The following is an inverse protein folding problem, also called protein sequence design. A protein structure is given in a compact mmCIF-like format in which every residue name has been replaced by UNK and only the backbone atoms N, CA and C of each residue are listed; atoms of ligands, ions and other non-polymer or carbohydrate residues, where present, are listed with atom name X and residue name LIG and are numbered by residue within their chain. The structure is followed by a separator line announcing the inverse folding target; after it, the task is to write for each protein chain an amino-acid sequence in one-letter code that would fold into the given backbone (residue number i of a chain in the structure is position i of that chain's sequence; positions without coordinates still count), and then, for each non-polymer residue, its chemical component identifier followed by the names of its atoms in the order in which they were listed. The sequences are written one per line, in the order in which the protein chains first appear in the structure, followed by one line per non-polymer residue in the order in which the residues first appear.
data_IF_385969056079
#
_entry.id   IF_385969056079
#
_cell.length_a   1.000
_cell.length_b   1.000
_cell.length_c   1.000
_cell.angle_alpha   90.00
_cell.angle_beta   90.00
_cell.angle_gamma   90.00
#
_symmetry.space_group_name_H-M   'P 1'
#
loop_
_entity.id
_entity.type
_entity.pdbx_description
1 polymer ?
#
# COMPACT_ATOMS: atom_id res chain seq x y z
N UNK A 1 -45.71 -30.40 -45.34
CA UNK A 1 -45.81 -29.26 -44.36
C UNK A 1 -44.27 -29.22 -43.58
N UNK A 2 -43.25 -28.64 -44.22
CA UNK A 2 -42.25 -28.87 -43.79
C UNK A 2 -41.80 -27.80 -42.74
N UNK A 3 -41.60 -28.86 -41.82
CA UNK A 3 -41.24 -28.16 -40.36
C UNK A 3 -40.27 -26.88 -39.96
N UNK A 4 -40.63 -26.49 -39.25
CA UNK A 4 -40.46 -25.08 -38.62
C UNK A 4 -38.03 -25.08 -38.69
N UNK A 5 -37.38 -24.48 -39.44
CA UNK A 5 -35.85 -25.17 -39.05
C UNK A 5 -35.95 -24.01 -37.54
N UNK A 6 -35.73 -24.56 -36.10
CA UNK A 6 -35.00 -23.71 -35.46
C UNK A 6 -33.40 -24.31 -35.50
N UNK A 7 -32.86 -22.68 -35.54
CA UNK A 7 -31.70 -22.41 -35.68
C UNK A 7 -31.27 -21.68 -33.64
N UNK A 8 -30.06 -22.71 -33.24
CA UNK A 8 -29.85 -23.06 -32.27
C UNK A 8 -28.23 -22.37 -32.39
N UNK A 9 -27.66 -21.12 -31.92
CA UNK A 9 -26.43 -20.98 -31.85
C UNK A 9 -25.47 -21.59 -31.27
N UNK A 10 -24.45 -21.93 -31.86
CA UNK A 10 -22.90 -22.88 -30.92
C UNK A 10 -22.91 -22.20 -30.19
N UNK A 11 -22.45 -23.42 -28.87
CA UNK A 11 -21.83 -23.29 -27.59
C UNK A 11 -20.86 -22.09 -27.58
N UNK A 12 -19.78 -21.64 -28.58
CA UNK A 12 -19.29 -20.85 -28.23
C UNK A 12 -19.30 -18.75 -28.74
N UNK A 13 -20.28 -18.90 -29.67
CA UNK A 13 -21.35 -18.03 -29.63
C UNK A 13 -22.40 -17.45 -28.72
N UNK A 14 -22.91 -19.06 -28.24
CA UNK A 14 -23.92 -18.78 -26.65
C UNK A 14 -22.87 -17.86 -25.56
N UNK A 15 -22.00 -18.61 -25.52
CA UNK A 15 -20.97 -18.07 -24.26
C UNK A 15 -20.32 -16.77 -24.38
N UNK A 16 -20.07 -16.48 -25.73
CA UNK A 16 -19.99 -15.23 -25.70
C UNK A 16 -21.24 -14.12 -25.87
N UNK A 17 -22.04 -14.38 -26.27
CA UNK A 17 -23.47 -13.51 -25.82
C UNK A 17 -23.50 -14.07 -24.46
N UNK A 18 -23.86 -14.83 -23.90
CA UNK A 18 -23.51 -14.71 -22.48
C UNK A 18 -22.80 -14.24 -21.23
N UNK A 19 -21.48 -14.14 -22.05
CA UNK A 19 -20.35 -13.39 -21.45
C UNK A 19 -20.84 -11.51 -22.11
N UNK A 20 -21.38 -11.16 -22.66
CA UNK A 20 -22.03 -9.95 -23.14
C UNK A 20 -22.98 -9.42 -22.08
N UNK A 21 -23.93 -10.59 -22.10
CA UNK A 21 -25.08 -10.25 -21.11
C UNK A 21 -25.31 -10.11 -19.77
N UNK A 22 -23.91 -11.46 -19.23
CA UNK A 22 -23.56 -11.46 -17.34
C UNK A 22 -23.40 -10.09 -17.52
N UNK A 23 -23.81 -9.32 -16.29
CA UNK A 23 -23.40 -8.11 -15.97
C UNK A 23 -22.02 -8.55 -15.33
N UNK A 24 -20.89 -8.66 -15.78
CA UNK A 24 -19.62 -9.25 -15.34
C UNK A 24 -19.93 -8.35 -13.74
N UNK A 25 -19.43 -9.86 -13.09
CA UNK A 25 -19.76 -9.35 -11.45
C UNK A 25 -18.56 -8.62 -11.16
N UNK A 26 -17.78 -7.89 -11.14
CA UNK A 26 -16.19 -7.31 -10.91
C UNK A 26 -16.88 -5.88 -10.10
N UNK A 27 -16.18 -5.58 -9.06
CA UNK A 27 -15.73 -4.26 -8.20
C UNK A 27 -14.82 -3.33 -9.32
N UNK A 28 -15.17 -1.97 -9.05
CA UNK A 28 -14.20 -1.50 -9.62
C UNK A 28 -14.43 0.45 -9.77
N UNK A 29 -13.90 1.15 -10.18
CA UNK A 29 -13.90 2.50 -10.76
C UNK A 29 -12.81 2.89 -12.18
N UNK A 30 -13.37 3.90 -12.34
CA UNK A 30 -11.91 5.01 -13.59
C UNK A 30 -11.98 6.14 -12.62
N UNK A 31 -10.86 6.40 -12.28
CA UNK A 31 -10.06 7.36 -12.04
C UNK A 31 -9.85 8.47 -13.54
N UNK A 32 -10.47 9.51 -13.45
CA UNK A 32 -10.32 10.59 -14.46
C UNK A 32 -9.48 11.25 -14.36
N UNK A 33 -7.82 11.00 -14.89
CA UNK A 33 -6.85 11.75 -14.58
C UNK A 33 -6.89 13.16 -14.73
N UNK A 34 -7.57 13.90 -16.01
CA UNK A 34 -8.08 15.24 -16.13
C UNK A 34 -9.05 15.64 -15.79
N UNK A 35 -9.82 15.50 -14.24
CA UNK A 35 -10.38 15.65 -13.04
C UNK A 35 -9.65 16.16 -12.05
N UNK A 36 -9.71 17.06 -11.64
CA UNK A 36 -8.92 17.68 -10.05
C UNK A 36 -9.12 17.83 -9.08
N UNK A 37 -10.56 17.89 -9.15
CA UNK A 37 -11.43 17.17 -7.89
C UNK A 37 -11.53 16.14 -7.54
N UNK A 38 -10.99 15.70 -6.08
CA UNK A 38 -10.66 14.00 -5.65
C UNK A 38 -12.22 13.18 -6.12
N UNK A 39 -13.23 13.71 -5.23
CA UNK A 39 -14.37 12.72 -5.44
C UNK A 39 -14.79 13.11 -6.58
N UNK A 40 -15.24 13.89 -7.42
CA UNK A 40 -15.63 13.77 -8.63
C UNK A 40 -14.63 13.18 -9.64
N UNK A 41 -13.48 13.02 -9.67
CA UNK A 41 -12.44 12.44 -10.09
C UNK A 41 -12.32 10.37 -10.29
N UNK A 42 -13.13 9.88 -9.35
CA UNK A 42 -13.79 8.59 -8.79
C UNK A 42 -15.52 8.13 -9.36
N UNK A 43 -15.15 7.14 -10.31
CA UNK A 43 -16.62 7.13 -11.25
C UNK A 43 -16.59 5.67 -10.59
N UNK A 44 -17.56 5.19 -9.72
CA UNK A 44 -17.49 4.10 -9.43
C UNK A 44 -18.66 3.03 -10.81
N UNK A 45 -17.80 1.60 -10.98
CA UNK A 45 -18.69 1.11 -11.86
C UNK A 45 -18.74 -0.45 -11.20
N UNK A 46 -19.67 -1.62 -12.46
CA UNK A 46 -19.53 -2.94 -11.73
C UNK A 46 -20.68 -2.97 -10.86
N UNK A 47 -20.16 -4.07 -9.78
CA UNK A 47 -20.78 -4.24 -8.96
C UNK A 47 -21.33 -2.88 -7.36
N UNK A 48 -19.94 -2.43 -7.82
CA UNK A 48 -20.31 -1.44 -6.67
C UNK A 48 -20.50 0.16 -7.29
N UNK A 49 -21.31 0.14 -8.41
CA UNK A 49 -21.60 1.37 -8.87
C UNK A 49 -22.93 2.20 -8.31
N UNK A 50 -23.76 1.52 -7.31
CA UNK A 50 -24.37 2.46 -6.43
C UNK A 50 -24.10 2.62 -4.55
N UNK A 51 -22.66 2.06 -4.56
CA UNK A 51 -22.18 1.81 -3.01
C UNK A 51 -22.06 3.41 -2.68
N UNK A 52 -22.84 3.15 -1.52
CA UNK A 52 -22.58 4.42 -0.63
C UNK A 52 -20.68 4.65 0.11
N UNK A 53 -19.74 5.45 -0.08
CA UNK A 53 -18.03 4.88 0.05
C UNK A 53 -18.22 4.88 1.41
N UNK A 54 -16.96 4.46 2.10
CA UNK A 54 -16.86 4.25 3.64
C UNK A 54 -16.50 5.99 4.07
N UNK A 55 -16.95 6.14 5.29
CA UNK A 55 -17.23 7.92 5.98
C UNK A 55 -16.17 7.64 7.57
N UNK A 56 -15.20 8.29 7.39
CA UNK A 56 -14.52 8.22 8.49
C UNK A 56 -15.54 9.52 9.87
N UNK A 57 -15.67 9.03 11.05
CA UNK A 57 -16.06 10.13 12.00
C UNK A 57 -15.00 10.94 12.55
N UNK A 58 -15.07 12.18 12.27
CA UNK A 58 -14.23 13.19 12.04
C UNK A 58 -13.83 13.37 13.94
N UNK A 59 -14.95 13.08 14.83
CA UNK A 59 -14.86 13.25 16.29
C UNK A 59 -14.28 12.36 17.18
N UNK A 60 -14.90 10.98 16.75
CA UNK A 60 -13.96 9.91 17.52
C UNK A 60 -12.72 8.76 16.61
N UNK A 61 -12.71 9.30 15.35
CA UNK A 61 -11.65 8.65 14.02
C UNK A 61 -12.14 7.31 13.63
N UNK A 62 -13.36 7.10 14.33
CA UNK A 62 -13.75 5.75 13.49
C UNK A 62 -14.17 5.50 12.54
N UNK A 63 -14.56 4.64 11.48
CA UNK A 63 -14.97 4.72 10.16
C UNK A 63 -16.51 3.32 10.25
N UNK A 64 -17.30 4.50 9.54
CA UNK A 64 -18.35 3.70 9.11
C UNK A 64 -18.46 3.12 7.81
N UNK A 65 -18.77 1.97 7.59
CA UNK A 65 -18.14 1.27 6.34
C UNK A 65 -19.35 1.26 5.42
N UNK A 66 -20.62 1.96 5.72
CA UNK A 66 -21.79 1.72 4.66
C UNK A 66 -21.71 0.65 3.82
N UNK A 67 -21.54 0.85 2.87
CA UNK A 67 -22.17 -0.62 1.69
C UNK A 67 -21.20 -1.41 1.97
N UNK A 68 -19.50 -0.88 1.99
CA UNK A 68 -18.75 -1.97 2.19
C UNK A 68 -18.37 -2.66 3.55
N UNK A 69 -19.69 -2.84 4.13
CA UNK A 69 -19.61 -3.70 5.43
C UNK A 69 -19.63 -5.26 5.51
N UNK A 70 -19.71 -5.52 4.39
CA UNK A 70 -19.60 -6.80 3.83
C UNK A 70 -18.66 -7.50 3.21
N UNK A 71 -18.22 -6.61 2.16
CA UNK A 71 -16.94 -6.73 1.57
C UNK A 71 -15.68 -7.60 1.96
N UNK A 72 -15.61 -8.82 1.59
CA UNK A 72 -14.79 -10.05 1.59
C UNK A 72 -13.38 -9.44 1.97
N UNK A 73 -12.98 -8.70 1.41
CA UNK A 73 -11.38 -8.35 1.89
C UNK A 73 -11.28 -7.19 3.65
N UNK A 74 -12.29 -6.51 3.55
CA UNK A 74 -12.84 -5.77 4.72
C UNK A 74 -13.29 -6.89 5.96
N UNK A 75 -14.17 -8.13 5.44
CA UNK A 75 -14.35 -9.21 6.32
C UNK A 75 -13.58 -9.48 6.90
N UNK A 76 -12.56 -9.77 6.04
CA UNK A 76 -11.20 -10.88 6.39
C UNK A 76 -10.00 -10.36 6.80
N UNK A 77 -9.69 -9.61 6.73
CA UNK A 77 -8.88 -8.25 7.69
C UNK A 77 -8.73 -8.65 8.94
N UNK A 78 -8.11 -9.63 9.40
CA UNK A 78 -8.19 -9.36 10.83
C UNK A 78 -6.56 -9.59 11.42
N UNK A 79 -6.85 -9.29 12.86
CA UNK A 79 -5.23 -9.19 13.44
C UNK A 79 -4.69 -10.20 13.90
N UNK A 80 -3.53 -10.77 14.06
CA UNK A 80 -3.15 -11.75 14.43
C UNK A 80 -1.71 -12.18 15.15
N UNK A 81 -1.58 -12.59 15.97
CA UNK A 81 -0.21 -12.97 16.20
C UNK A 81 0.27 -14.02 15.32
N UNK A 82 1.50 -13.86 14.41
CA UNK A 82 1.84 -14.63 13.72
C UNK A 82 3.22 -15.38 13.46
N UNK A 83 3.23 -16.34 12.99
CA UNK A 83 5.07 -16.83 13.55
C UNK A 83 5.39 -16.78 12.58
N UNK A 84 7.03 -16.81 12.82
CA UNK A 84 7.77 -16.09 11.54
C UNK A 84 8.09 -16.66 10.29
N UNK A 85 7.52 -17.98 10.31
CA UNK A 85 7.65 -18.99 8.96
C UNK A 85 5.97 -18.74 8.22
N UNK A 86 5.66 -17.39 8.85
CA UNK A 86 4.28 -17.19 7.85
C UNK A 86 2.71 -18.07 8.41
N UNK A 87 2.87 -18.76 9.53
CA UNK A 87 1.93 -19.27 9.50
C UNK A 87 1.18 -18.41 10.60
N UNK A 88 -0.42 -18.62 10.72
CA UNK A 88 -0.99 -17.60 11.94
C UNK A 88 -0.72 -18.74 12.98
N UNK A 89 -0.72 -17.63 14.31
CA UNK A 89 -0.71 -18.40 15.83
C UNK A 89 -2.18 -18.40 16.57
N UNK A 90 -2.40 -17.13 16.56
CA UNK A 90 -3.89 -16.75 17.01
C UNK A 90 -4.22 -15.30 16.48
N UNK A 91 -5.43 -15.31 16.41
CA UNK A 91 -5.93 -13.66 16.93
C UNK A 91 -6.27 -13.10 17.84
N UNK A 92 -5.50 -11.87 17.44
CA UNK A 92 -5.91 -10.57 18.62
C UNK A 92 -7.72 -9.84 18.20
N UNK A 93 -7.74 -9.62 19.43
CA UNK A 93 -9.06 -8.60 19.86
C UNK A 93 -9.04 -7.77 19.20
N UNK A 94 -10.03 -7.32 17.46
CA UNK A 94 -9.85 -6.25 17.40
C UNK A 94 -9.56 -4.75 17.39
N UNK A 95 -10.47 -4.71 18.96
CA UNK A 95 -10.62 -3.50 19.69
C UNK A 95 -9.26 -3.59 20.78
N UNK A 96 -8.87 -4.38 21.08
CA UNK A 96 -7.62 -3.89 22.52
C UNK A 96 -6.48 -5.36 21.51
N UNK A 97 -5.35 -5.28 21.20
CA UNK A 97 -4.80 -5.55 20.40
C UNK A 97 -3.53 -6.33 21.56
N UNK A 98 -3.83 -6.40 22.87
CA UNK A 98 -3.28 -6.73 24.24
C UNK A 98 -3.16 -7.74 24.50
N UNK A 99 -5.17 -8.26 23.77
CA UNK A 99 -5.58 -9.34 24.53
C UNK A 99 -5.88 -10.36 22.92
N UNK A 100 -6.01 -11.74 23.73
CA UNK A 100 -6.14 -12.40 22.41
C UNK A 100 -7.53 -12.61 22.03
N UNK A 101 -8.28 -12.82 20.65
CA UNK A 101 -9.98 -13.21 20.99
C UNK A 101 -10.64 -14.13 21.72
N UNK A 102 -9.96 -14.98 21.74
CA UNK A 102 -10.06 -16.52 22.77
C UNK A 102 -10.01 -16.50 24.13
N UNK A 103 -9.32 -15.26 24.68
CA UNK A 103 -9.06 -14.27 25.88
C UNK A 103 -7.71 -14.34 26.36
N UNK A 104 -7.13 -13.62 27.44
CA UNK A 104 -5.86 -13.53 27.98
C UNK A 104 -5.05 -12.63 27.76
N UNK A 105 -4.10 -12.45 27.82
CA UNK A 105 -2.79 -11.34 27.53
C UNK A 105 -2.51 -12.05 25.53
N UNK A 106 -1.83 -11.22 24.93
CA UNK A 106 -1.04 -11.14 23.66
C UNK A 106 -0.05 -10.77 23.63
N UNK A 107 0.93 -11.51 23.21
CA UNK A 107 2.44 -11.36 22.84
C UNK A 107 2.90 -10.07 22.09
N UNK A 108 1.38 -8.91 21.29
CA UNK A 108 1.62 -8.00 20.80
C UNK A 108 2.78 -6.93 21.29
N UNK A 109 3.40 -7.05 22.25
CA UNK A 109 4.12 -6.40 22.93
C UNK A 109 5.59 -7.33 23.12
N UNK A 110 5.30 -8.66 22.91
CA UNK A 110 6.71 -9.52 23.81
C UNK A 110 7.84 -10.10 23.02
N UNK A 111 9.05 -9.18 22.74
CA UNK A 111 10.02 -9.03 22.22
C UNK A 111 10.71 -10.48 22.18
N UNK A 112 10.00 -11.64 22.62
CA UNK A 112 10.91 -12.85 22.82
C UNK A 112 9.70 -13.60 21.85
N UNK A 113 8.96 -13.05 21.19
CA UNK A 113 7.77 -13.92 20.68
C UNK A 113 8.60 -14.35 19.18
N UNK A 114 8.80 -15.53 19.06
CA UNK A 114 9.18 -15.60 17.85
C UNK A 114 8.60 -15.75 16.76
N UNK A 115 8.08 -14.39 16.21
CA UNK A 115 7.45 -13.76 14.96
C UNK A 115 6.94 -12.29 15.13
N UNK A 116 5.49 -11.73 15.00
CA UNK A 116 5.14 -10.39 15.15
C UNK A 116 3.32 -9.94 14.94
N UNK A 117 3.23 -9.13 14.85
CA UNK A 117 1.42 -8.82 14.84
C UNK A 117 1.54 -8.56 13.50
N UNK A 118 0.51 -8.63 12.97
CA UNK A 118 -0.03 -8.35 11.85
C UNK A 118 -1.23 -8.98 11.26
N UNK A 119 -2.20 -8.04 10.06
CA UNK A 119 -3.68 -8.07 9.53
C UNK A 119 -3.20 -8.81 8.32
N UNK A 120 -4.32 -10.09 8.42
CA UNK A 120 -4.86 -10.57 7.01
C UNK A 120 -5.17 -9.62 5.75
N UNK A 121 -4.09 -9.57 4.28
CA UNK A 121 -5.16 -9.01 3.47
C UNK A 121 -5.09 -10.49 2.59
N UNK A 122 -6.85 -10.64 2.15
CA UNK A 122 -7.29 -11.70 1.44
C UNK A 122 -6.76 -11.14 0.09
N UNK A 123 -6.20 -11.87 -0.50
CA UNK A 123 -6.17 -12.02 -2.01
C UNK A 123 -7.16 -11.11 -2.70
N UNK A 124 -7.32 -10.30 -3.67
CA UNK A 124 -8.03 -10.34 -5.06
C UNK A 124 -7.20 -10.09 -5.98
N UNK A 125 -8.09 -10.09 -7.17
CA UNK A 125 -7.61 -10.23 -8.73
C UNK A 125 -7.51 -8.62 -9.02
N UNK A 126 -7.04 -8.35 -9.82
CA UNK A 126 -6.69 -6.83 -10.56
C UNK A 126 -6.86 -7.02 -11.72
N UNK A 127 -7.38 -6.40 -12.64
CA UNK A 127 -7.24 -5.26 -14.10
C UNK A 127 -7.23 -4.07 -13.94
N UNK A 128 -5.81 -3.89 -15.10
CA UNK A 128 -5.93 -2.80 -15.07
C UNK A 128 -5.87 -2.24 -16.49
N UNK A 129 -6.27 -0.76 -16.84
CA UNK A 129 -6.28 -0.28 -18.02
C UNK A 129 -5.90 0.98 -18.24
N UNK A 130 -5.39 1.92 -19.55
CA UNK A 130 -5.37 3.65 -19.43
C UNK A 130 -6.51 3.20 -21.01
N UNK A 131 -7.55 4.39 -21.00
CA UNK A 131 -8.50 4.57 -22.12
C UNK A 131 -7.98 6.01 -21.82
N UNK A 132 -7.04 6.34 -22.87
CA UNK A 132 -6.68 7.61 -22.99
C UNK A 132 -6.00 8.03 -21.77
N UNK A 133 -6.84 8.99 -20.91
CA UNK A 133 -5.92 9.43 -19.59
C UNK A 133 -6.71 8.82 -18.66
N UNK A 134 -7.81 8.20 -18.93
CA UNK A 134 -8.50 7.34 -17.81
C UNK A 134 -8.12 6.36 -17.32
N UNK A 135 -7.64 5.79 -15.70
CA UNK A 135 -7.42 4.21 -15.52
C UNK A 135 -8.22 3.92 -15.52
N UNK A 136 -8.80 2.81 -15.68
CA UNK A 136 -9.95 1.95 -15.27
C UNK A 136 -9.53 0.45 -14.49
N UNK A 137 -10.02 0.36 -13.07
CA UNK A 137 -9.33 -0.34 -11.93
C UNK A 137 -10.61 -1.08 -11.76
N UNK A 138 -10.23 -2.91 -11.92
CA UNK A 138 -11.51 -3.88 -12.03
C UNK A 138 -10.84 -4.71 -10.82
N UNK A 139 -12.18 -5.12 -9.86
CA UNK A 139 -11.40 -6.25 -8.74
C UNK A 139 -12.15 -7.36 -9.04
N UNK A 140 -12.13 -8.82 -8.94
CA UNK A 140 -12.82 -9.99 -8.87
C UNK A 140 -12.15 -10.47 -7.88
N UNK A 141 -13.31 -11.24 -6.76
CA UNK A 141 -12.42 -12.35 -6.08
C UNK A 141 -12.39 -13.83 -6.13
N UNK A 142 -12.60 -14.01 -7.65
CA UNK A 142 -12.15 -15.59 -8.07
C UNK A 142 -10.82 -14.74 -9.33
N UNK A 143 -10.47 -16.00 -9.68
CA UNK A 143 -9.37 -16.03 -10.86
C UNK A 143 -10.36 -15.71 -12.07
N UNK A 144 -9.58 -15.12 -13.18
CA UNK A 144 -10.37 -14.60 -14.45
C UNK A 144 -9.56 -14.12 -15.69
N UNK A 145 -9.55 -14.40 -16.49
CA UNK A 145 -9.24 -14.02 -17.81
C UNK A 145 -9.03 -12.29 -17.81
N UNK A 146 -7.53 -12.35 -17.89
CA UNK A 146 -6.82 -11.00 -17.69
C UNK A 146 -7.21 -10.29 -16.55
N UNK A 147 -6.86 -11.00 -15.34
CA UNK A 147 -6.69 -10.69 -13.92
C UNK A 147 -5.82 -11.20 -13.28
N UNK A 148 -5.12 -10.43 -12.68
CA UNK A 148 -3.70 -11.06 -12.10
C UNK A 148 -3.94 -10.66 -10.41
N UNK A 149 -3.15 -11.46 -9.90
CA UNK A 149 -3.41 -11.68 -8.03
C UNK A 149 -2.16 -10.36 -7.94
N UNK A 150 -2.00 -9.24 -8.57
CA UNK A 150 -1.56 -7.97 -7.87
C UNK A 150 -0.61 -7.65 -6.32
N UNK A 151 0.07 -8.23 -5.96
CA UNK A 151 0.59 -8.04 -4.89
C UNK A 151 0.68 -9.08 -3.98
N UNK A 152 0.03 -10.47 -4.38
CA UNK A 152 -0.31 -11.62 -3.89
C UNK A 152 0.39 -12.97 -4.34
N UNK A 153 1.86 -12.38 -5.11
CA UNK A 153 2.61 -13.47 -5.63
C UNK A 153 4.17 -13.50 -4.61
N UNK A 154 4.56 -14.63 -4.14
CA UNK A 154 5.81 -14.42 -3.96
C UNK A 154 7.33 -14.44 -4.88
N UNK A 155 8.41 -14.42 -4.30
CA UNK A 155 9.76 -14.03 -5.73
C UNK A 155 9.76 -15.52 -6.28
N UNK A 156 9.20 -16.72 -6.14
CA UNK A 156 9.04 -17.36 -6.92
C UNK A 156 7.93 -17.74 -8.23
N UNK A 157 6.89 -16.50 -7.83
CA UNK A 157 6.04 -16.51 -8.92
C UNK A 157 4.84 -17.47 -8.48
N UNK A 158 4.84 -17.47 -7.33
CA UNK A 158 3.75 -18.70 -6.79
C UNK A 158 2.57 -17.23 -6.18
N UNK A 159 1.10 -18.05 -6.50
CA UNK A 159 0.46 -17.31 -5.95
C UNK A 159 -0.23 -17.56 -4.56
N UNK A 160 -0.53 -16.43 -4.05
CA UNK A 160 -0.66 -16.47 -2.35
C UNK A 160 -2.07 -16.89 -1.80
N UNK A 161 -2.77 -17.06 -0.80
CA UNK A 161 -4.12 -16.78 -0.69
C UNK A 161 -4.01 -15.75 0.14
N UNK A 162 -3.03 -14.37 0.46
CA UNK A 162 -3.50 -13.09 0.67
C UNK A 162 -2.20 -13.01 1.84
N UNK A 163 -1.83 -12.12 2.16
CA UNK A 163 -0.39 -11.57 2.85
C UNK A 163 -0.80 -11.16 4.57
N UNK A 164 0.02 -11.09 4.84
CA UNK A 164 0.32 -10.36 6.47
C UNK A 164 0.59 -9.27 6.57
N UNK A 165 0.30 -8.26 6.55
CA UNK A 165 0.40 -6.76 6.86
C UNK A 165 1.07 -6.46 8.23
N UNK A 166 2.16 -6.23 8.12
CA UNK A 166 2.37 -5.00 9.83
C UNK A 166 1.77 -4.55 10.11
N UNK A 167 1.75 -4.70 11.40
CA UNK A 167 0.49 -4.00 12.59
C UNK A 167 0.99 -2.56 12.36
N UNK A 168 2.59 -2.71 12.92
CA UNK A 168 3.73 -1.66 13.53
C UNK A 168 4.58 -1.35 12.65
N UNK A 169 5.06 -0.33 12.74
CA UNK A 169 6.41 0.04 12.03
C UNK A 169 7.81 -0.81 12.37
N UNK A 170 8.32 -0.89 11.43
CA UNK A 170 9.17 -2.51 11.91
C UNK A 170 10.31 -1.68 12.77
N UNK A 171 10.56 -2.66 13.91
CA UNK A 171 11.89 -1.92 14.94
C UNK A 171 12.52 -3.51 15.05
N UNK A 172 13.77 -2.47 14.97
CA UNK A 172 15.14 -3.99 14.69
C UNK A 172 15.89 -4.42 16.53
N UNK A 173 15.02 -5.18 16.35
CA UNK A 173 15.86 -5.88 18.01
C UNK A 173 17.30 -6.58 17.98
N UNK A 174 18.34 -6.20 18.64
CA UNK A 174 19.69 -7.05 18.29
C UNK A 174 20.45 -6.32 17.81
N UNK A 175 20.05 -4.78 17.15
CA UNK A 175 20.29 -4.05 15.83
C UNK A 175 22.04 -3.92 15.83
N UNK A 176 22.50 -3.76 17.05
CA UNK A 176 23.89 -3.95 17.29
C UNK A 176 24.65 -5.19 17.13
N UNK A 177 23.91 -6.31 17.23
CA UNK A 177 24.73 -7.73 17.26
C UNK A 177 24.64 -8.52 15.88
N UNK A 178 25.07 -9.73 16.04
CA UNK A 178 25.41 -10.48 14.76
C UNK A 178 24.07 -11.16 13.98
N UNK A 179 23.06 -10.95 14.48
CA UNK A 179 21.29 -11.23 14.11
C UNK A 179 20.15 -10.57 13.70
N UNK A 180 20.51 -9.48 13.76
CA UNK A 180 19.50 -8.26 13.98
C UNK A 180 18.45 -8.57 13.33
N UNK A 181 17.03 -8.42 13.54
CA UNK A 181 16.06 -8.56 13.46
C UNK A 181 15.18 -7.95 13.33
N UNK A 182 14.36 -7.53 11.91
CA UNK A 182 12.95 -6.87 12.06
C UNK A 182 11.69 -7.24 12.17
N UNK A 183 11.03 -6.51 13.19
CA UNK A 183 9.69 -6.82 13.96
C UNK A 183 8.73 -6.32 13.95
N UNK A 184 7.21 -6.39 13.55
CA UNK A 184 6.21 -5.79 13.61
C UNK A 184 5.20 -5.89 15.33
N UNK A 185 6.03 -5.03 16.09
CA UNK A 185 5.74 -5.14 17.47
C UNK A 185 5.32 -3.89 18.35
N UNK A 186 4.45 -3.93 19.00
CA UNK A 186 3.75 -2.82 19.68
C UNK A 186 4.96 -2.42 20.74
N UNK A 187 5.43 -1.38 21.34
CA UNK A 187 5.89 -0.53 22.57
C UNK A 187 7.66 -0.55 21.72
N UNK A 188 7.72 -0.76 20.84
CA UNK A 188 8.97 -0.65 20.24
C UNK A 188 9.27 0.63 19.74
N UNK A 189 10.53 1.38 19.33
CA UNK A 189 10.78 2.35 18.63
C UNK A 189 10.91 1.61 17.08
N UNK A 190 10.42 2.35 16.00
CA UNK A 190 10.59 2.46 15.18
C UNK A 190 12.03 2.41 14.41
N UNK A 191 12.64 1.57 13.82
CA UNK A 191 14.16 2.15 12.76
C UNK A 191 14.34 3.25 12.57
N UNK A 192 15.25 3.32 12.81
CA UNK A 192 15.70 5.13 11.79
C UNK A 192 17.37 5.23 11.86
N UNK A 193 18.28 5.84 10.97
CA UNK A 193 19.50 5.96 10.63
C UNK A 193 19.85 4.50 9.97
N UNK A 194 19.31 3.87 9.19
CA UNK A 194 19.42 2.52 8.78
C UNK A 194 19.68 3.04 7.33
N UNK A 195 20.85 2.13 6.33
CA UNK A 195 20.46 1.85 4.78
C UNK A 195 19.71 1.14 4.68
N UNK A 196 19.21 0.98 3.58
CA UNK A 196 18.30 -0.07 3.13
C UNK A 196 19.01 -1.26 3.10
N UNK A 197 19.94 -1.33 2.70
CA UNK A 197 20.97 -2.75 3.00
C UNK A 197 21.00 -3.30 4.88
N UNK A 198 21.09 -2.61 5.64
CA UNK A 198 20.79 -3.27 6.99
C UNK A 198 19.52 -3.45 7.72
N UNK A 199 18.01 -2.55 6.78
CA UNK A 199 16.70 -2.67 6.72
C UNK A 199 16.97 -4.55 6.24
N UNK A 200 17.03 -4.72 4.85
CA UNK A 200 17.40 -5.92 4.30
C UNK A 200 17.50 -6.64 4.78
N UNK A 201 18.93 -6.97 5.65
CA UNK A 201 19.37 -8.31 6.55
C UNK A 201 18.57 -8.14 8.08
N UNK A 202 17.92 -7.29 8.66
CA UNK A 202 17.50 -7.07 9.66
C UNK A 202 16.11 -8.19 9.18
N UNK A 203 15.38 -7.73 8.18
CA UNK A 203 14.38 -8.44 7.19
C UNK A 203 14.31 -9.67 7.04
N UNK A 204 15.52 -10.28 6.30
CA UNK A 204 15.96 -11.58 6.01
C UNK A 204 15.73 -12.35 7.74
N UNK A 205 16.58 -12.06 8.26
CA UNK A 205 16.88 -12.69 9.59
C UNK A 205 15.68 -13.07 10.16
N UNK A 206 14.80 -12.16 10.38
CA UNK A 206 13.29 -12.23 10.61
C UNK A 206 13.08 -13.41 10.03
N UNK A 207 12.51 -13.83 8.98
CA UNK A 207 12.01 -14.90 8.09
C UNK A 207 12.92 -14.66 6.62
N UNK A 208 12.86 -15.93 5.86
CA UNK A 208 13.08 -16.09 4.49
C UNK A 208 12.05 -15.85 3.80
N UNK A 209 10.93 -16.15 4.09
CA UNK A 209 9.13 -15.01 3.82
C UNK A 209 8.92 -14.00 3.92
N UNK A 210 9.60 -12.98 4.95
CA UNK A 210 9.69 -11.61 5.01
C UNK A 210 10.41 -10.83 3.48
N UNK A 211 9.71 -9.71 3.40
CA UNK A 211 9.91 -8.73 2.26
C UNK A 211 9.85 -7.27 3.13
N UNK A 212 10.10 -6.51 2.30
CA UNK A 212 9.65 -4.82 2.91
C UNK A 212 8.04 -4.94 2.65
N UNK A 213 7.55 -3.36 2.82
CA UNK A 213 6.11 -4.11 2.99
C UNK A 213 6.14 -2.54 1.96
N UNK A 214 6.03 -2.89 0.40
CA UNK A 214 6.40 -1.79 -0.63
C UNK A 214 5.23 -2.55 -2.04
N UNK A 215 6.10 -1.74 -3.11
CA UNK A 215 5.90 -2.75 -4.14
C UNK A 215 4.37 -2.89 -4.81
N UNK A 216 3.59 -4.01 -5.73
CA UNK A 216 2.77 -4.40 -5.97
C UNK A 216 1.87 -4.03 -4.86
N UNK A 217 1.81 -4.94 -3.68
CA UNK A 217 0.46 -5.03 -2.45
C UNK A 217 0.48 -3.56 -2.19
N UNK A 218 1.37 -2.57 -2.01
CA UNK A 218 0.87 -1.52 -1.52
C UNK A 218 0.43 -0.38 -2.80
N UNK A 219 0.77 -0.57 -4.60
CA UNK A 219 -0.44 -0.28 -5.01
C UNK A 219 -2.02 -0.92 -4.69
N UNK A 220 -2.04 -2.24 -4.77
CA UNK A 220 -3.56 -3.02 -5.06
C UNK A 220 -4.28 -2.13 -3.25
N UNK A 221 -3.39 -1.99 -2.06
CA UNK A 221 -3.96 -0.99 -1.06
C UNK A 221 -4.43 0.02 -1.42
N UNK A 222 -3.64 0.73 -2.29
CA UNK A 222 -3.74 2.27 -2.73
C UNK A 222 -4.84 2.23 -3.60
N UNK A 223 -5.44 1.05 -4.57
CA UNK A 223 -6.48 1.37 -5.12
C UNK A 223 -7.65 0.72 -4.86
N UNK A 224 -7.49 -0.23 -3.51
CA UNK A 224 -8.77 -0.32 -2.56
C UNK A 224 -9.15 0.49 -1.72
N UNK A 225 -8.51 1.55 -1.47
CA UNK A 225 -8.76 2.67 -0.92
C UNK A 225 -9.37 3.81 -1.40
N UNK A 226 -9.05 3.86 -2.16
CA UNK A 226 -9.21 5.13 -3.62
C UNK A 226 -11.20 4.09 -3.78
N UNK A 227 -11.21 3.29 -4.38
CA UNK A 227 -12.09 2.14 -4.38
C UNK A 227 -13.27 2.30 -3.35
N UNK A 228 -12.71 2.50 -2.09
CA UNK A 228 -13.81 2.10 -0.41
C UNK A 228 -14.34 3.68 -0.42
N UNK A 229 -12.81 4.66 -0.51
CA UNK A 229 -13.62 6.33 -0.26
C UNK A 229 -13.92 7.08 -1.60
N UNK A 230 -14.57 6.35 -2.55
CA UNK A 230 -14.41 7.55 -3.98
C UNK A 230 -14.14 8.55 -4.01
N UNK A 231 -12.34 8.75 -3.27
CA UNK A 231 -11.68 9.98 -3.86
C UNK A 231 -10.16 9.79 -3.91
N UNK A 232 -9.19 10.29 -4.43
CA UNK A 232 -7.97 10.42 -4.23
C UNK A 232 -7.65 11.08 -3.51
N UNK A 233 -8.32 11.92 -2.63
CA UNK A 233 -7.83 12.53 -1.20
C UNK A 233 -8.08 11.08 -0.10
N UNK A 234 -7.13 10.75 0.04
CA UNK A 234 -7.19 9.41 1.17
C UNK A 234 -6.48 9.75 2.42
N UNK A 235 -5.64 11.09 2.77
CA UNK A 235 -5.72 11.54 3.94
C UNK A 235 -7.01 12.11 4.41
N UNK A 236 -7.61 13.13 3.84
CA UNK A 236 -8.71 13.47 4.06
C UNK A 236 -10.28 12.25 4.62
N UNK A 237 -9.88 11.00 3.69
CA UNK A 237 -10.84 10.16 3.88
C UNK A 237 -10.71 8.90 5.14
N UNK A 238 -9.09 9.24 5.53
CA UNK A 238 -8.74 8.11 6.65
C UNK A 238 -8.05 8.49 8.05
N UNK A 239 -7.86 10.32 7.26
CA UNK A 239 -7.05 10.64 8.81
C UNK A 239 -5.71 10.84 8.24
N UNK A 240 -5.21 12.20 8.56
CA UNK A 240 -3.60 12.61 8.34
C UNK A 240 -2.43 12.47 9.33
N UNK A 241 -2.57 11.32 10.04
CA UNK A 241 -1.95 10.26 10.85
C UNK A 241 -0.66 11.41 11.69
N UNK A 242 0.35 11.26 11.88
CA UNK A 242 1.69 12.13 12.51
C UNK A 242 2.30 12.98 11.70
N UNK A 243 1.76 13.32 10.75
CA UNK A 243 2.21 14.05 9.45
C UNK A 243 3.39 15.21 9.81
N UNK A 244 2.84 16.04 10.55
CA UNK A 244 2.90 16.87 11.22
C UNK A 244 3.67 17.24 12.81
N UNK A 245 4.10 15.99 13.40
CA UNK A 245 4.28 16.08 14.51
C UNK A 245 5.77 16.29 15.03
N UNK A 246 7.04 16.65 14.11
CA UNK A 246 7.85 17.18 14.42
C UNK A 246 8.18 17.98 15.53
N UNK A 247 9.21 17.66 15.82
CA UNK A 247 9.90 18.19 17.54
C UNK A 247 11.00 17.92 17.40
N UNK A 248 11.80 19.48 17.93
CA UNK A 248 13.85 19.45 17.58
C UNK A 248 13.90 18.96 19.09
N UNK A 249 12.94 18.62 20.13
CA UNK A 249 13.25 18.04 21.32
C UNK A 249 13.32 17.01 21.58
N UNK A 250 13.06 16.12 20.62
CA UNK A 250 13.19 14.62 20.38
C UNK A 250 14.13 13.99 19.98
N UNK A 251 14.90 14.62 20.06
CA UNK A 251 16.28 14.11 19.68
C UNK A 251 16.19 12.49 20.31
N UNK A 252 16.65 11.45 19.36
CA UNK A 252 16.93 11.50 18.12
C UNK A 252 15.97 10.98 16.57
N UNK A 253 14.90 11.17 17.19
CA UNK A 253 13.78 10.85 16.41
C UNK A 253 12.45 12.03 16.27
N UNK A 254 13.32 12.77 16.73
CA UNK A 254 12.41 14.21 15.97
C UNK A 254 10.30 14.44 16.22
N UNK A 255 9.95 13.39 16.61
CA UNK A 255 8.55 13.21 16.59
C UNK A 255 8.03 11.80 15.87
N UNK A 256 9.22 11.05 15.28
CA UNK A 256 8.60 9.57 15.37
C UNK A 256 8.08 8.87 16.21
N UNK A 257 6.92 8.54 16.52
CA UNK A 257 6.48 7.90 17.73
C UNK A 257 6.69 6.09 17.87
N UNK A 258 7.18 5.98 19.12
CA UNK A 258 6.99 4.32 19.11
C UNK A 258 5.15 3.79 19.10
N UNK A 259 6.04 2.90 18.76
CA UNK A 259 4.42 1.62 17.84
C UNK A 259 3.83 1.81 19.20
N UNK A 260 2.35 2.64 18.84
CA UNK A 260 1.43 1.93 20.00
C UNK A 260 0.16 1.25 19.47
N UNK A 261 -0.38 0.77 20.75
CA UNK A 261 -1.80 0.16 20.18
C UNK A 261 -2.63 1.06 20.08
N UNK A 262 -3.16 1.94 18.88
CA UNK A 262 -4.22 2.31 18.68
C UNK A 262 -5.46 1.62 18.51
N UNK A 263 -6.68 2.43 19.22
CA UNK A 263 -7.96 2.09 19.66
C UNK A 263 -8.88 2.29 18.08
N UNK A 264 -10.28 1.80 18.56
CA UNK A 264 -10.99 1.65 17.25
C UNK A 264 -11.14 0.56 16.17
N UNK A 265 -10.33 -0.74 16.57
CA UNK A 265 -11.03 -1.71 15.28
C UNK A 265 -9.94 -1.58 13.76
N UNK A 266 -10.27 -2.03 12.59
CA UNK A 266 -9.41 -2.26 11.33
C UNK A 266 -9.37 -0.46 11.45
N UNK A 267 -10.20 0.45 11.51
CA UNK A 267 -9.46 1.62 11.00
C UNK A 267 -9.58 3.00 12.06
N UNK A 268 -8.81 3.57 11.81
CA UNK A 268 -8.83 4.67 12.94
C UNK A 268 -8.41 5.91 12.58
N UNK A 269 -8.58 7.26 12.44
CA UNK A 269 -7.98 8.64 11.90
C UNK A 269 -8.35 9.81 12.42
N UNK A 270 -7.43 10.50 12.64
CA UNK A 270 -7.55 11.63 13.60
C UNK A 270 -6.88 13.16 12.24
N UNK A 271 -7.65 14.07 13.02
CA UNK A 271 -7.35 15.22 12.18
C UNK A 271 -6.08 16.52 12.77
N UNK A 272 -5.54 15.65 14.05
CA UNK A 272 -4.42 16.66 14.29
C UNK A 272 -3.14 16.55 13.70
N UNK A 273 -2.96 15.90 12.96
CA UNK A 273 -1.30 15.58 11.97
C UNK A 273 -0.56 15.33 13.67
N UNK A 274 -0.91 14.68 14.54
CA UNK A 274 -0.36 14.70 15.34
C UNK A 274 -0.54 12.83 15.89
N UNK A 275 -1.29 12.02 15.70
CA UNK A 275 -1.66 11.37 16.79
C UNK A 275 -1.44 10.05 15.04
N UNK A 276 -1.09 8.71 15.83
CA UNK A 276 -1.15 7.40 14.92
C UNK A 276 -2.46 7.15 14.97
N UNK A 277 -2.86 6.95 13.35
CA UNK A 277 -3.72 6.45 12.62
C UNK A 277 -3.46 5.24 12.20
N UNK A 278 -4.73 4.21 11.95
CA UNK A 278 -4.19 3.13 10.80
C UNK A 278 -5.28 2.63 10.11
N UNK A 279 -4.54 1.85 8.85
CA UNK A 279 -5.93 1.50 8.12
C UNK A 279 -5.38 -0.35 7.86
N UNK A 280 -6.34 -1.04 7.73
CA UNK A 280 -6.41 -2.34 7.81
C UNK A 280 -5.72 -3.03 9.52
N UNK A 281 -5.72 -2.47 11.01
CA UNK A 281 -5.29 -2.66 11.55
C UNK A 281 -3.87 -2.15 11.51
N UNK A 282 -3.10 -1.96 10.37
CA UNK A 282 -2.16 -1.49 10.28
C UNK A 282 -1.64 -0.01 10.31
N UNK A 283 -0.51 0.79 11.58
CA UNK A 283 -0.03 1.85 11.82
C UNK A 283 0.57 2.56 10.46
N UNK A 284 1.42 1.86 10.21
CA UNK A 284 2.22 2.05 8.93
C UNK A 284 1.66 2.39 7.81
N UNK A 285 0.10 2.00 7.31
CA UNK A 285 -0.37 2.67 6.38
C UNK A 285 -1.35 3.86 6.51
N UNK A 286 -1.53 3.96 8.15
CA UNK A 286 -2.23 5.17 8.36
C UNK A 286 -1.71 6.25 8.90
N UNK A 287 -0.40 5.87 9.79
CA UNK A 287 0.25 7.03 10.31
C UNK A 287 1.21 8.17 9.50
N UNK A 288 1.63 7.82 8.48
CA UNK A 288 2.44 8.42 7.61
C UNK A 288 3.90 9.31 8.36
N UNK A 289 4.18 8.48 9.52
CA UNK A 289 5.07 9.38 10.36
C UNK A 289 6.54 8.86 10.58
N UNK A 290 7.00 8.37 9.30
CA UNK A 290 8.53 8.22 8.75
C UNK A 290 8.23 7.57 7.42
N UNK A 291 9.00 7.64 6.37
CA UNK A 291 9.29 7.38 4.57
C UNK A 291 9.65 5.95 5.09
N UNK A 292 8.44 4.53 4.41
CA UNK A 292 8.87 3.49 4.12
C UNK A 292 9.18 3.06 3.37
N UNK A 293 10.72 2.73 3.24
CA UNK A 293 11.31 1.88 1.74
C UNK A 293 10.84 0.78 0.87
N UNK A 294 10.80 1.52 -0.22
CA UNK A 294 9.84 0.83 -1.47
C UNK A 294 10.87 0.30 -2.29
N UNK A 295 11.81 -0.78 -1.88
CA UNK A 295 13.22 -1.13 -3.28
C UNK A 295 12.18 -2.01 -4.15
N UNK A 296 11.15 -1.96 -4.26
CA UNK A 296 10.44 -2.59 -5.49
C UNK A 296 10.11 -1.86 -6.10
N UNK A 297 10.67 -0.01 -6.31
CA UNK A 297 10.18 0.73 -7.36
C UNK A 297 11.55 1.63 -7.57
N UNK A 298 12.30 1.56 -8.99
CA UNK A 298 13.46 2.40 -8.33
C UNK A 298 13.55 3.25 -9.55
N UNK A 299 14.63 4.53 -9.41
CA UNK A 299 14.21 5.26 -10.82
C UNK A 299 16.06 5.30 -11.29
N UNK A 300 16.32 4.65 -12.35
CA UNK A 300 17.28 4.70 -13.11
C UNK A 300 18.00 5.74 -13.82
N UNK A 301 18.47 6.35 -13.59
CA UNK A 301 18.31 8.40 -14.23
C UNK A 301 17.19 8.67 -14.97
N UNK A 302 16.25 8.76 -14.36
CA UNK A 302 14.87 9.09 -14.40
C UNK A 302 14.21 8.23 -15.20
N UNK A 303 14.47 6.94 -15.29
CA UNK A 303 13.25 5.96 -15.98
C UNK A 303 12.97 4.91 -14.60
N UNK A 304 11.85 4.91 -14.46
CA UNK A 304 11.02 4.27 -13.52
C UNK A 304 11.10 2.75 -13.76
N UNK A 305 12.08 1.55 -13.07
CA UNK A 305 11.58 0.51 -13.33
C UNK A 305 11.20 -0.26 -12.11
N UNK A 306 10.53 -1.44 -12.04
CA UNK A 306 9.51 -1.98 -10.99
C UNK A 306 9.55 -3.51 -10.70
N UNK A 307 9.58 -4.14 -9.90
CA UNK A 307 9.57 -5.76 -9.47
C UNK A 307 8.14 -6.16 -8.88
N UNK A 308 7.70 -6.52 -9.71
CA UNK A 308 6.32 -7.33 -9.73
C UNK A 308 6.04 -8.38 -8.80
N UNK A 309 7.42 -9.25 -7.99
CA UNK A 309 7.15 -9.98 -7.39
C UNK A 309 8.08 -10.03 -6.12
N UNK A 310 8.49 -8.98 -5.78
CA UNK A 310 9.25 -8.60 -4.87
C UNK A 310 10.24 -9.14 -4.71
N UNK A 311 11.53 -9.47 -6.09
CA UNK A 311 12.83 -9.65 -6.34
C UNK A 311 13.33 -8.35 -5.81
N UNK A 312 14.35 -8.56 -4.94
CA UNK A 312 15.00 -7.03 -4.78
C UNK A 312 16.42 -7.12 -5.38
N UNK A 313 16.36 -6.18 -6.06
CA UNK A 313 17.54 -5.67 -6.43
C UNK A 313 17.27 -4.16 -6.71
N UNK A 314 18.05 -3.98 -5.89
CA UNK A 314 17.94 -1.93 -5.95
C UNK A 314 18.66 -1.25 -6.91
N UNK A 315 19.26 -2.51 -7.88
CA UNK A 315 19.88 -1.41 -8.62
C UNK A 315 18.93 -1.29 -10.00
N UNK A 316 17.87 -2.09 -10.32
CA UNK A 316 16.71 -1.91 -10.62
C UNK A 316 17.14 -2.93 -12.59
N UNK A 317 18.23 -3.73 -12.09
CA UNK A 317 19.18 -4.22 -13.67
C UNK A 317 18.06 -5.70 -13.83
N UNK A 318 17.60 -6.16 -12.78
CA UNK A 318 16.29 -7.26 -13.01
C UNK A 318 15.12 -6.76 -13.12
N UNK A 319 14.57 -5.86 -12.82
CA UNK A 319 13.34 -4.78 -12.67
C UNK A 319 12.91 -4.56 -14.21
N UNK A 320 11.43 -4.48 -14.20
CA UNK A 320 11.17 -4.04 -15.43
C UNK A 320 10.71 -2.74 -15.87
N UNK A 321 11.40 -2.66 -16.73
CA UNK A 321 11.39 -0.76 -17.42
C UNK A 321 9.74 -0.22 -17.56
N UNK A 322 8.95 0.41 -17.41
CA UNK A 322 7.74 1.03 -17.10
C UNK A 322 7.12 1.35 -18.27
N UNK A 323 8.81 1.91 -18.60
CA UNK A 323 8.43 2.83 -19.69
C UNK A 323 7.65 4.36 -19.52
N UNK A 324 8.16 4.60 -18.22
CA UNK A 324 7.37 5.83 -17.29
C UNK A 324 9.20 6.75 -17.22
N UNK A 325 9.12 7.91 -17.66
CA UNK A 325 10.12 8.49 -17.45
C UNK A 325 9.63 9.83 -16.41
N UNK A 326 10.34 9.85 -15.38
CA UNK A 326 10.73 11.19 -14.57
C UNK A 326 10.65 12.34 -15.11
N UNK A 327 9.26 13.05 -15.31
CA UNK A 327 8.99 14.56 -15.85
C UNK A 327 9.57 15.57 -15.51
N UNK A 328 10.57 16.20 -16.87
CA UNK A 328 11.68 17.51 -16.73
C UNK A 328 10.37 18.66 -16.77
N UNK A 329 9.85 19.09 -15.70
CA UNK A 329 9.16 20.38 -15.76
C UNK A 329 8.80 20.83 -14.83
N UNK A 330 9.92 20.69 -13.68
CA UNK A 330 10.02 21.96 -12.64
C UNK A 330 11.90 22.89 -12.29
N UNK A 331 11.39 23.47 -11.50
CA UNK A 331 12.70 24.61 -11.24
C UNK A 331 13.38 23.30 -10.65
N UNK A 332 14.73 22.65 -10.17
CA UNK A 332 14.91 21.70 -9.72
C UNK A 332 16.05 22.85 -8.68
N UNK A 333 15.97 22.36 -7.27
CA UNK A 333 16.85 22.88 -6.08
C UNK A 333 17.95 22.88 -6.31
N UNK A 334 19.13 23.13 -5.45
CA UNK A 334 20.36 23.54 -5.69
C UNK A 334 21.09 21.43 -5.84
N UNK A 335 20.01 21.03 -5.23
CA UNK A 335 20.85 19.72 -5.39
C UNK A 335 20.08 18.62 -6.22
N UNK A 336 19.39 19.39 -6.85
CA UNK A 336 18.46 19.14 -8.34
C UNK A 336 17.47 17.96 -7.86
N UNK A 337 16.63 18.40 -6.56
CA UNK A 337 15.90 18.02 -6.47
C UNK A 337 14.26 18.89 -6.47
N UNK A 338 13.04 18.01 -6.64
CA UNK A 338 11.63 19.13 -6.64
C UNK A 338 10.67 17.97 -5.62
N UNK A 339 9.60 18.91 -5.53
CA UNK A 339 8.45 17.93 -4.56
C UNK A 339 7.60 18.80 -5.72
N UNK A 340 6.56 17.90 -6.17
CA UNK A 340 5.10 18.32 -6.92
C UNK A 340 4.11 17.65 -6.59
N UNK A 341 2.70 17.46 -6.77
CA UNK A 341 1.85 16.79 -6.68
C UNK A 341 1.03 16.08 -7.72
N UNK A 342 1.48 14.60 -8.19
CA UNK A 342 0.82 14.07 -9.47
C UNK A 342 -0.61 14.35 -9.62
N UNK A 343 -1.11 14.92 -10.63
CA UNK A 343 -2.36 15.21 -11.40
C UNK A 343 -2.39 13.55 -11.84
N UNK A 344 -1.52 13.05 -12.79
CA UNK A 344 -1.76 12.12 -13.64
C UNK A 344 -0.95 10.54 -13.33
N UNK A 345 -1.80 9.40 -13.08
CA UNK A 345 -1.15 8.06 -12.90
C UNK A 345 -1.14 7.21 -14.15
N UNK A 346 -0.30 6.50 -14.37
CA UNK A 346 -0.31 5.31 -15.67
C UNK A 346 -0.42 4.19 -14.83
N UNK A 347 -1.15 2.88 -15.15
CA UNK A 347 -1.01 2.04 -15.03
C UNK A 347 0.36 1.57 -15.37
N UNK A 348 0.58 0.35 -14.86
CA UNK A 348 1.75 -0.69 -15.33
C UNK A 348 1.25 -2.24 -14.54
N UNK A 349 0.87 -2.71 -15.94
CA UNK A 349 0.10 -4.17 -15.81
C UNK A 349 1.12 -5.01 -14.61
N UNK A 350 0.31 -5.62 -13.60
CA UNK A 350 1.02 -6.30 -13.25
C UNK A 350 1.71 -5.65 -11.53
N UNK A 351 1.66 -4.59 -11.35
CA UNK A 351 2.27 -3.90 -10.28
C UNK A 351 1.26 -2.87 -9.96
N UNK A 352 0.55 -1.82 -10.85
CA UNK A 352 -0.38 -0.85 -9.93
C UNK A 352 -0.15 0.42 -10.77
N UNK A 353 -0.42 1.54 -9.95
CA UNK A 353 -0.38 2.91 -10.74
C UNK A 353 0.75 3.38 -9.97
N UNK A 354 1.52 4.52 -11.08
CA UNK A 354 2.73 4.80 -11.07
C UNK A 354 2.14 6.56 -11.31
N UNK A 355 2.57 7.76 -10.81
CA UNK A 355 2.63 9.05 -11.06
C UNK A 355 3.77 9.51 -12.93
N UNK A 356 2.89 9.68 -13.45
CA UNK A 356 3.47 10.21 -14.98
C UNK A 356 2.65 11.43 -15.38
N UNK A 357 3.36 11.66 -16.60
CA UNK A 357 2.87 12.81 -17.56
C UNK A 357 3.15 14.25 -16.77
N UNK A 358 2.60 15.46 -16.85
CA UNK A 358 2.97 16.35 -16.34
C UNK A 358 2.36 17.06 -15.46
N UNK A 359 2.14 15.96 -14.26
CA UNK A 359 1.95 16.20 -12.90
C UNK A 359 1.44 17.55 -12.17
N UNK A 360 1.11 18.49 -13.85
CA UNK A 360 0.56 19.88 -13.20
C UNK A 360 -0.62 19.69 -12.91
N UNK A 361 -1.04 20.85 -11.85
CA UNK A 361 -2.41 21.45 -11.12
C UNK A 361 -2.49 20.41 -10.04
N UNK A 362 -2.39 19.20 -9.66
CA UNK A 362 -1.96 18.53 -8.27
C UNK A 362 -1.82 19.30 -7.45
N UNK A 363 -2.61 19.25 -5.89
CA UNK A 363 -2.35 20.12 -4.44
C UNK A 363 -2.75 18.87 -3.41
N UNK A 364 -2.13 19.23 -2.41
CA UNK A 364 -3.06 18.82 -1.29
C UNK A 364 -3.93 18.10 -1.13
N UNK A 365 -4.87 18.72 -2.23
CA UNK A 365 -6.53 18.83 -1.93
C UNK A 365 -6.98 18.57 -3.69
N UNK A 366 -6.00 18.68 -4.91
CA UNK A 366 -6.45 18.39 -6.35
C UNK A 366 -5.46 17.15 -6.89
N UNK A 367 -6.34 16.63 -7.66
CA UNK A 367 -5.59 15.40 -8.27
C UNK A 367 -5.21 14.39 -7.86
N UNK A 368 -3.80 13.62 -7.70
CA UNK A 368 -3.58 12.40 -6.53
C UNK A 368 -3.33 12.76 -4.85
N UNK A 369 -3.64 14.29 -4.61
CA UNK A 369 -3.50 14.65 -3.07
C UNK A 369 -2.18 14.28 -2.56
N UNK A 370 -1.25 13.88 -2.90
CA UNK A 370 0.01 12.85 -2.26
C UNK A 370 0.75 13.73 -2.79
N UNK A 371 2.56 13.88 -2.13
CA UNK A 371 3.62 14.51 -3.03
C UNK A 371 4.67 13.15 -3.48
N UNK A 372 5.01 14.05 -4.43
CA UNK A 372 5.91 12.82 -5.33
C UNK A 372 7.38 14.29 -4.80
N UNK A 373 8.70 13.61 -4.51
CA UNK A 373 9.89 13.88 -4.22
C UNK A 373 10.43 13.75 -5.87
N UNK A 374 11.36 13.98 -6.84
CA UNK A 374 11.56 13.68 -7.59
C UNK A 374 13.50 14.29 -7.82
N UNK A 375 14.25 13.56 -8.30
CA UNK A 375 15.73 13.63 -8.80
C UNK A 375 15.56 14.74 -10.49
N UNK A 376 15.77 15.31 -10.78
CA UNK A 376 16.50 15.68 -12.09
C UNK A 376 16.89 14.51 -12.61
N UNK A 377 15.62 14.05 -13.88
CA UNK A 377 16.07 13.08 -14.94
C UNK A 377 16.99 13.29 -15.52
N UNK A 378 18.10 14.49 -15.94
CA UNK A 378 19.24 14.24 -16.41
C UNK A 378 20.24 14.02 -15.74
N UNK A 379 20.15 13.58 -14.42
CA UNK A 379 20.90 13.16 -12.96
C UNK A 379 21.26 12.22 -13.51
N UNK A 380 22.99 11.37 -13.76
CA UNK A 380 23.23 10.39 -13.39
C UNK A 380 23.32 9.41 -12.10
N UNK A 381 21.43 8.85 -11.77
CA UNK A 381 21.09 8.60 -10.38
C UNK A 381 20.19 7.69 -10.26
N UNK A 382 20.70 6.81 -9.44
CA UNK A 382 19.76 5.63 -8.82
C UNK A 382 19.19 5.91 -7.40
N UNK A 383 17.52 6.56 -7.86
CA UNK A 383 16.59 6.63 -6.48
C UNK A 383 16.25 5.28 -6.06
N UNK A 384 15.91 4.91 -4.69
CA UNK A 384 15.11 3.73 -4.42
C UNK A 384 13.70 4.62 -3.56
N UNK A 385 12.71 4.13 -3.94
CA UNK A 385 11.02 4.74 -3.95
C UNK A 385 11.24 4.66 -2.27
N UNK A 386 10.68 5.64 -1.64
CA UNK A 386 9.98 5.95 -0.11
C UNK A 386 8.47 5.73 -0.47
N UNK A 387 7.65 5.35 0.98
CA UNK A 387 5.94 5.69 0.28
C UNK A 387 5.71 6.24 2.02
N UNK A 388 4.05 6.83 1.80
CA UNK A 388 4.22 7.45 2.76
C UNK A 388 4.02 8.85 3.44
N UNK A 389 5.78 8.97 3.21
CA UNK A 389 6.43 10.34 4.47
C UNK A 389 6.10 10.27 5.22
N UNK A 390 6.40 11.35 6.00
CA UNK A 390 6.85 11.62 7.44
C UNK A 390 6.71 12.80 8.58
N UNK A 391 6.97 12.79 9.32
CA UNK A 391 6.01 13.71 10.63
C UNK A 391 6.61 14.99 10.30
N UNK A 392 7.82 15.61 9.31
CA UNK A 392 8.23 16.75 9.39
C UNK A 392 7.21 17.23 7.73
N UNK A 393 6.42 16.24 7.11
CA UNK A 393 6.47 16.39 5.70
C UNK A 393 4.86 17.00 5.48
N UNK A 394 3.65 16.96 6.43
CA UNK A 394 2.48 17.84 6.25
C UNK A 394 1.99 17.23 5.37
N UNK A 395 1.27 17.78 4.62
CA UNK A 395 0.46 17.29 3.57
C UNK A 395 0.41 16.45 2.30
N UNK A 396 2.08 17.03 1.94
CA UNK A 396 2.69 16.13 1.38
C UNK A 396 3.19 14.56 1.47
N UNK A 397 2.64 13.99 2.61
CA UNK A 397 2.40 12.87 3.32
C UNK A 397 0.93 12.01 2.69
N UNK A 398 0.68 11.19 3.07
CA UNK A 398 -0.30 9.89 2.54
C UNK A 398 0.33 9.06 1.61
N UNK A 399 -1.31 8.11 1.12
CA UNK A 399 -0.76 6.84 0.64
C UNK A 399 0.08 6.91 -0.45
N UNK A 400 -0.61 7.77 -1.13
CA UNK A 400 0.21 8.03 -2.34
C UNK A 400 1.67 8.30 -2.77
N UNK A 401 1.48 9.13 -1.33
CA UNK A 401 2.77 9.98 -1.21
C UNK A 401 4.45 9.25 -1.56
N UNK A 402 5.20 9.14 -2.46
CA UNK A 402 5.94 8.89 -3.10
C UNK A 402 7.61 9.67 -2.59
N UNK A 403 9.29 9.23 -3.01
CA UNK A 403 10.08 10.21 -3.03
C UNK A 403 10.77 9.07 -3.74
N UNK A 404 11.75 9.54 -5.00
CA UNK A 404 12.43 8.97 -6.06
C UNK A 404 14.16 9.70 -5.83
N UNK A 405 14.28 10.59 -5.27
CA UNK A 405 15.78 11.46 -5.02
C UNK A 405 16.66 10.68 -3.99
N UNK A 406 16.43 9.96 -3.26
CA UNK A 406 17.60 9.32 -1.96
C UNK A 406 17.95 8.06 -2.94
N UNK A 407 19.06 7.61 -2.78
CA UNK A 407 19.93 6.44 -3.03
C UNK A 407 19.58 5.38 -1.74
N UNK A 408 19.87 4.21 -2.06
CA UNK A 408 20.14 2.72 -0.96
C UNK A 408 21.29 3.33 0.34
N UNK A 409 22.11 4.16 -0.05
CA UNK A 409 22.44 4.22 1.10
C UNK A 409 21.97 5.69 2.36
N UNK A 410 21.40 5.88 1.89
CA UNK A 410 19.97 7.44 2.50
C UNK A 410 20.06 6.84 4.08
N UNK A 411 20.47 7.22 4.59
CA UNK A 411 19.75 7.03 6.14
C UNK A 411 19.80 8.29 6.92
N UNK A 412 18.70 8.27 7.40
CA UNK A 412 17.91 9.61 8.02
C UNK A 412 17.03 8.64 9.24
N UNK A 413 16.88 9.86 10.56
CA UNK A 413 15.86 9.53 11.43
C UNK A 413 14.68 9.49 11.12
N UNK A 414 14.13 9.73 9.72
CA UNK A 414 12.77 10.02 9.03
C UNK A 414 12.35 8.71 8.46
N UNK A 415 13.87 7.79 7.80
CA UNK A 415 13.63 6.81 7.09
C UNK A 415 13.60 5.17 7.95
N UNK A 416 12.55 4.40 7.27
CA UNK A 416 12.17 3.43 7.92
C UNK A 416 11.77 2.13 6.86
N UNK A 417 11.74 1.00 7.80
CA UNK A 417 10.93 -0.02 6.75
C UNK A 417 9.81 -0.80 7.83
N UNK A 418 9.20 -2.00 7.23
CA UNK A 418 8.24 -2.46 7.80
C UNK A 418 8.62 -3.62 7.06
N UNK A 419 8.00 -5.06 8.00
CA UNK A 419 8.15 -6.78 7.23
C UNK A 419 7.05 -6.44 7.05
N UNK A 420 6.69 -6.68 5.66
CA UNK A 420 5.60 -7.55 4.63
C UNK A 420 6.30 -9.17 4.90
N UNK A 421 4.91 -9.70 5.95
CA UNK A 421 5.32 -11.32 5.75
C UNK A 421 4.37 -12.20 4.59
N UNK A 422 5.21 -12.79 3.53
CA UNK A 422 4.50 -13.48 2.82
C UNK A 422 4.23 -15.26 3.42
N UNK A 423 2.85 -15.79 3.75
CA UNK A 423 2.99 -16.63 3.91
C UNK A 423 3.01 -17.91 2.97
N UNK A 424 3.25 -19.17 3.53
CA UNK A 424 3.31 -19.80 2.84
C UNK A 424 2.16 -20.22 2.04
N UNK A 425 2.73 -21.05 0.71
CA UNK A 425 1.40 -21.43 -0.19
C UNK A 425 0.69 -22.25 0.32
N UNK A 426 -0.84 -21.56 -0.14
CA UNK A 426 -1.69 -22.33 0.23
C UNK A 426 -2.15 -22.23 1.50
N UNK A 427 -2.11 -21.48 2.32
CA UNK A 427 -2.85 -20.82 3.29
C UNK A 427 -3.50 -19.72 3.41
N UNK A 428 -4.47 -19.63 3.58
CA UNK A 428 -5.34 -18.80 4.54
C UNK A 428 -6.47 -18.87 5.12
N UNK A 429 -6.77 -17.89 6.04
CA UNK A 429 -7.47 -17.94 6.93
C UNK A 429 -8.95 -16.85 7.79
#
# INVERSE_FOLDING_TARGET
MAGEKIYIADKETLDKVYNILASDPVYGFIEHNDILSPSARIEYIGLNKNYSPLARNKENGSMVLNSWADFPVIKANKPYMVRADGTPDYRLKETDYTQREDGGSSDVANSSYNGGAFSWLMKIYKNEEMVGNDRIVRFSLTARDGYEPVGFIDPSNNELGGVWLPMFYGSILGADGATPKMVSLANLQPTYNNTTDKEKTAITNFSSRAAFLGGPIVETIIDLLIMFAKTTNLQEAYGYGNCSGYDASQSPTYGVKRNAVVGGGQFYGTDDKLSLNKIFHSIVLGSYQQWMRDPYEVVVNGRVKVSKNYTYDPTGAKYTDTGITVPDNKTWDTNHNALDYPAHFRTVPGYGSIPALGMDGGSSATGGCDGLWRKDPKQTFTGVCRRFGHCNFGLSCGPRARDWYNSVTAANWYFGAADLLLPPVGVAV
#
